data_IF_095800334079
#
_entry.id   IF_095800334079
#
_cell.length_a   1.000
_cell.length_b   1.000
_cell.length_c   1.000
_cell.angle_alpha   90.00
_cell.angle_beta   90.00
_cell.angle_gamma   90.00
#
_symmetry.space_group_name_H-M   'P 1'
#
loop_
_entity.id
_entity.type
_entity.pdbx_description
1 polymer ?
#
# COMPACT_ATOMS: atom_id res chain seq x y z
N UNK A 1 -7.40 30.98 32.25
CA UNK A 1 -7.14 30.31 30.89
C UNK A 1 -6.81 29.07 30.60
N UNK A 2 -6.89 28.45 30.21
CA UNK A 2 -6.15 27.14 29.51
C UNK A 2 -5.53 27.41 28.34
N UNK A 3 -4.44 27.32 28.24
CA UNK A 3 -3.60 27.64 27.05
C UNK A 3 -3.78 26.39 26.03
N UNK A 4 -4.27 26.39 25.19
CA UNK A 4 -4.59 24.92 24.35
C UNK A 4 -3.22 24.49 23.72
N UNK A 5 -2.88 23.19 23.73
CA UNK A 5 -1.79 22.73 23.16
C UNK A 5 -2.03 22.04 21.99
N UNK A 6 -0.39 23.00 20.92
CA UNK A 6 -1.18 22.99 19.51
C UNK A 6 -0.31 21.20 19.20
N UNK A 7 -1.02 20.58 17.73
CA UNK A 7 -0.41 19.14 17.65
C UNK A 7 0.34 20.13 16.78
N UNK A 8 2.23 19.49 16.91
CA UNK A 8 3.26 20.06 16.14
C UNK A 8 3.62 19.06 15.13
N UNK A 9 3.24 19.19 13.39
CA UNK A 9 3.90 18.73 12.30
C UNK A 9 4.97 19.20 12.26
N UNK A 10 5.66 18.62 12.26
CA UNK A 10 7.56 18.38 11.91
C UNK A 10 7.65 18.70 10.23
N UNK A 11 7.95 20.22 9.67
CA UNK A 11 8.70 20.10 8.67
C UNK A 11 9.92 20.02 8.44
N UNK A 12 10.87 19.69 7.97
CA UNK A 12 12.47 19.63 7.46
C UNK A 12 12.80 19.82 6.19
N UNK A 13 13.54 20.89 5.26
CA UNK A 13 14.13 20.59 4.30
C UNK A 13 12.76 19.84 3.33
N UNK A 14 11.54 20.75 3.01
CA UNK A 14 10.45 20.64 2.76
C UNK A 14 9.71 19.63 3.01
N UNK A 15 10.12 18.44 3.78
CA UNK A 15 9.27 17.26 3.95
C UNK A 15 9.11 17.01 5.33
N UNK A 16 6.91 16.88 5.59
CA UNK A 16 6.89 16.13 6.80
C UNK A 16 7.53 15.09 7.57
N UNK A 17 8.00 15.30 8.77
CA UNK A 17 8.18 14.27 9.28
C UNK A 17 7.41 13.50 10.34
N UNK A 18 7.48 12.14 10.92
CA UNK A 18 8.44 11.31 10.05
C UNK A 18 8.02 10.84 8.70
N UNK A 19 9.08 10.85 7.66
CA UNK A 19 8.37 10.34 6.45
C UNK A 19 9.41 9.12 6.09
N UNK A 20 8.16 7.95 6.41
CA UNK A 20 8.66 6.90 6.20
C UNK A 20 8.96 6.24 4.36
N UNK A 21 9.00 5.21 4.50
CA UNK A 21 8.64 4.79 2.56
C UNK A 21 7.66 3.56 3.09
N UNK A 22 6.42 3.87 2.62
CA UNK A 22 5.49 2.47 2.57
C UNK A 22 5.34 2.03 1.15
N UNK A 23 4.73 0.69 1.22
CA UNK A 23 4.27 -0.09 0.12
C UNK A 23 2.94 -0.03 0.47
N UNK A 24 2.13 0.24 -0.37
CA UNK A 24 0.30 -0.28 -0.05
C UNK A 24 -0.28 -0.97 -1.12
N UNK A 25 -1.22 -1.94 -0.70
CA UNK A 25 -2.03 -2.93 -1.65
C UNK A 25 -3.27 -2.58 -1.20
N UNK A 26 -4.27 -2.18 -2.30
CA UNK A 26 -6.07 -1.88 -2.54
C UNK A 26 -6.50 -3.36 -3.02
N UNK A 27 -7.53 -4.09 -1.60
CA UNK A 27 -7.65 -4.87 -1.86
C UNK A 27 -9.56 -5.01 -2.07
N UNK A 28 -9.77 -5.40 -2.47
CA UNK A 28 -11.78 -5.55 -3.05
C UNK A 28 -12.08 -6.27 -1.71
N UNK A 29 -13.01 -5.35 -0.85
CA UNK A 29 -13.35 -5.70 0.99
C UNK A 29 -14.37 -6.88 0.36
N UNK A 30 -15.50 -7.35 -0.64
CA UNK A 30 -15.92 -8.03 -1.24
C UNK A 30 -15.34 -9.65 -1.98
N UNK A 31 -14.17 -9.23 -2.58
CA UNK A 31 -13.86 -10.20 -3.54
C UNK A 31 -12.49 -10.52 -3.24
N UNK A 32 -11.54 -10.09 -2.36
CA UNK A 32 -10.37 -10.33 -2.22
C UNK A 32 -8.94 -9.86 -3.31
N UNK A 33 -9.86 -9.40 -4.34
CA UNK A 33 -9.25 -9.11 -5.95
C UNK A 33 -8.48 -7.90 -4.96
N UNK A 34 -6.99 -7.99 -5.89
CA UNK A 34 -6.03 -6.82 -6.13
C UNK A 34 -6.24 -5.74 -6.88
N UNK A 35 -6.74 -4.43 -6.36
CA UNK A 35 -7.36 -3.54 -7.44
C UNK A 35 -5.99 -2.22 -7.62
N UNK A 36 -5.26 -1.75 -6.58
CA UNK A 36 -4.23 -1.28 -6.76
C UNK A 36 -2.91 -1.98 -5.96
N UNK A 37 -1.89 -1.03 -6.27
CA UNK A 37 -0.38 -1.25 -5.72
C UNK A 37 0.51 -0.14 -6.18
N UNK A 38 0.27 1.02 -4.60
CA UNK A 38 0.72 1.91 -4.70
C UNK A 38 2.43 1.66 -3.70
N UNK A 39 2.98 2.96 -3.42
CA UNK A 39 4.01 3.32 -3.12
C UNK A 39 4.28 4.61 -2.47
N UNK A 40 4.65 5.32 -1.19
CA UNK A 40 4.23 6.90 -0.96
C UNK A 40 5.46 7.11 0.24
N UNK A 41 6.04 7.87 0.17
CA UNK A 41 6.60 8.82 1.19
C UNK A 41 6.22 9.41 2.30
N UNK A 42 4.99 9.05 1.92
CA UNK A 42 4.10 9.91 2.94
C UNK A 42 3.35 9.09 4.19
N UNK A 43 2.66 9.33 5.14
CA UNK A 43 1.71 8.51 5.88
C UNK A 43 0.42 8.14 5.09
N UNK A 44 0.33 6.52 4.90
CA UNK A 44 -0.41 5.69 4.06
C UNK A 44 -1.86 6.38 4.11
N UNK A 45 -2.32 6.58 5.53
CA UNK A 45 -3.48 6.96 5.74
C UNK A 45 -4.30 8.56 4.80
N UNK A 46 -3.29 9.51 5.13
CA UNK A 46 -2.94 10.69 4.27
C UNK A 46 -2.56 10.06 2.52
N UNK A 47 -2.35 9.38 1.91
CA UNK A 47 -2.03 9.00 0.49
C UNK A 47 -3.62 8.06 0.29
N UNK A 48 -4.29 7.63 0.99
CA UNK A 48 -5.27 6.93 0.71
C UNK A 48 -6.09 7.77 0.47
N UNK A 49 -6.05 8.81 1.86
CA UNK A 49 -7.23 10.22 1.17
C UNK A 49 -6.83 10.85 0.19
N UNK A 50 -6.12 11.08 -0.41
CA UNK A 50 -5.88 11.50 -1.42
C UNK A 50 -6.04 11.14 -2.85
N UNK A 51 -5.84 9.63 -2.22
CA UNK A 51 -6.32 8.51 -3.67
C UNK A 51 -7.69 8.65 -4.07
N UNK A 52 -8.73 9.07 -3.34
CA UNK A 52 -10.05 9.12 -3.24
C UNK A 52 -10.30 10.13 -3.85
N UNK A 53 -10.02 11.62 -2.55
CA UNK A 53 -10.70 13.20 -3.07
C UNK A 53 -9.71 13.52 -3.94
N UNK A 54 -8.62 13.77 -4.42
CA UNK A 54 -7.99 14.72 -5.51
C UNK A 54 -8.64 14.10 -7.03
N UNK A 55 -8.98 15.32 -7.80
CA UNK A 55 -9.34 15.55 -9.04
C UNK A 55 -7.94 15.38 -10.13
N UNK A 56 -7.01 15.98 -9.74
CA UNK A 56 -5.44 15.85 -9.74
C UNK A 56 -5.48 14.27 -10.11
N UNK A 57 -4.94 13.33 -11.53
CA UNK A 57 -4.86 12.16 -11.69
C UNK A 57 -3.86 11.47 -11.05
N UNK A 58 -2.96 11.89 -11.05
CA UNK A 58 -1.44 11.92 -10.11
C UNK A 58 -1.56 11.74 -8.57
N UNK A 59 -2.45 12.11 -7.85
CA UNK A 59 -2.64 12.31 -6.55
C UNK A 59 -3.95 11.48 -6.48
N UNK A 60 -4.92 11.12 -7.16
CA UNK A 60 -6.04 10.92 -6.99
C UNK A 60 -6.03 9.52 -8.18
N UNK A 61 -4.79 8.60 -8.34
CA UNK A 61 -5.08 7.49 -9.00
C UNK A 61 -5.76 6.64 -8.89
N UNK A 62 -6.71 5.82 -7.42
CA UNK A 62 -7.34 5.19 -7.62
C UNK A 62 -8.86 5.70 -8.26
N UNK A 63 -9.18 7.04 -7.65
CA UNK A 63 -10.13 7.46 -8.21
C UNK A 63 -10.69 7.55 -10.02
N UNK A 64 -8.87 7.28 -10.54
CA UNK A 64 -8.57 8.13 -11.97
C UNK A 64 -8.54 6.55 -12.73
N UNK A 65 -8.33 5.35 -12.05
CA UNK A 65 -8.03 4.10 -12.73
C UNK A 65 -8.45 3.08 -12.05
N UNK A 66 -9.58 2.85 -11.46
CA UNK A 66 -10.17 1.99 -10.57
C UNK A 66 -11.53 2.35 -10.89
N UNK A 67 -12.34 1.13 -11.76
CA UNK A 67 -13.71 1.29 -11.99
C UNK A 67 -14.68 1.18 -10.88
N UNK A 68 -15.71 2.21 -10.93
CA UNK A 68 -16.75 1.95 -9.35
C UNK A 68 -15.51 2.00 -8.18
N UNK A 69 -14.56 2.66 -7.96
CA UNK A 69 -13.90 3.09 -6.93
C UNK A 69 -14.79 3.76 -5.58
N UNK A 70 -15.79 4.34 -5.83
CA UNK A 70 -17.04 5.22 -4.77
C UNK A 70 -17.80 4.19 -4.22
N UNK A 71 -18.66 2.70 -5.08
CA UNK A 71 -19.36 1.98 -4.86
C UNK A 71 -19.01 0.68 -4.61
N UNK A 72 -17.74 0.61 -3.86
CA UNK A 72 -16.81 -0.70 -3.64
C UNK A 72 -15.93 -0.28 -2.44
N UNK A 73 -16.65 -1.45 -1.45
CA UNK A 73 -15.28 -1.46 -0.44
C UNK A 73 -13.79 -1.64 -0.63
N UNK A 74 -13.18 -1.65 0.11
CA UNK A 74 -11.18 -1.56 -0.02
C UNK A 74 -10.94 -1.15 1.25
N UNK A 75 -10.02 -2.61 1.89
CA UNK A 75 -8.39 -2.32 2.43
C UNK A 75 -7.74 -1.89 1.72
N UNK A 76 -6.95 -1.12 2.57
CA UNK A 76 -5.80 -0.60 2.51
C UNK A 76 -4.48 -1.08 3.15
N UNK A 77 -3.93 -1.99 2.54
CA UNK A 77 -3.13 -3.49 3.44
C UNK A 77 -1.37 -2.40 3.16
N UNK A 78 -0.91 -1.91 4.37
CA UNK A 78 0.07 -0.99 4.28
C UNK A 78 1.02 -1.29 4.64
N UNK A 79 2.46 -1.52 4.31
CA UNK A 79 3.93 -1.82 4.78
C UNK A 79 4.96 -0.50 4.97
N UNK A 80 5.38 -0.95 6.00
CA UNK A 80 6.45 -0.07 6.06
C UNK A 80 7.88 -0.61 5.48
N UNK A 81 8.68 0.40 4.62
CA UNK A 81 9.79 -0.36 3.72
C UNK A 81 11.05 0.12 4.70
N UNK A 82 11.95 -1.42 5.07
CA UNK A 82 13.11 -0.77 5.41
C UNK A 82 14.19 0.66 4.48
N UNK A 83 14.58 1.45 5.39
CA UNK A 83 15.22 2.63 4.95
C UNK A 83 16.22 2.75 3.73
N UNK A 84 16.56 2.00 3.71
CA UNK A 84 17.88 0.94 2.88
C UNK A 84 16.90 0.13 1.40
N UNK A 85 15.82 -0.13 1.44
CA UNK A 85 14.93 -0.14 0.41
C UNK A 85 14.91 0.91 -0.33
N UNK A 86 14.93 0.43 -1.53
CA UNK A 86 14.13 1.29 -2.71
C UNK A 86 12.63 1.22 -3.14
N UNK A 87 11.96 2.05 -2.98
CA UNK A 87 10.60 1.54 -2.64
C UNK A 87 10.07 1.49 -4.03
N UNK A 88 10.56 2.07 -4.87
CA UNK A 88 10.36 2.08 -6.41
C UNK A 88 10.35 0.47 -6.93
N UNK A 89 11.42 0.49 -6.86
CA UNK A 89 11.98 -1.26 -7.04
C UNK A 89 11.12 -2.62 -5.92
N UNK A 90 10.94 -2.27 -5.03
CA UNK A 90 10.19 -3.01 -3.87
C UNK A 90 8.61 -2.91 -4.59
N UNK A 91 7.76 -2.07 -4.81
CA UNK A 91 6.60 -1.95 -5.69
C UNK A 91 6.52 -2.52 -7.17
N UNK A 92 7.67 -2.77 -7.64
CA UNK A 92 8.14 -3.49 -9.06
C UNK A 92 8.36 -4.91 -9.00
N UNK A 93 8.91 -4.99 -8.05
CA UNK A 93 9.32 -6.50 -7.77
C UNK A 93 7.89 -7.51 -7.10
N UNK A 94 7.02 -6.46 -5.97
CA UNK A 94 5.51 -7.25 -5.56
C UNK A 94 4.64 -7.05 -6.49
N UNK A 95 3.90 -6.26 -7.18
CA UNK A 95 3.47 -6.40 -8.52
C UNK A 95 4.10 -8.01 -9.45
N UNK A 96 5.17 -7.95 -9.87
CA UNK A 96 5.55 -9.60 -10.53
C UNK A 96 5.77 -10.73 -9.25
N UNK A 97 5.50 -10.59 -7.85
CA UNK A 97 5.74 -11.74 -7.27
C UNK A 97 3.83 -11.83 -6.79
N UNK A 98 2.88 -10.95 -6.61
CA UNK A 98 1.59 -10.80 -6.65
C UNK A 98 0.89 -11.46 -8.10
N UNK A 99 1.39 -11.40 -9.19
CA UNK A 99 0.82 -11.95 -10.48
C UNK A 99 1.16 -13.15 -11.22
N UNK A 100 2.09 -13.53 -9.97
CA UNK A 100 3.18 -14.98 -10.71
C UNK A 100 4.28 -15.12 -11.31
N UNK A 101 4.68 -13.51 -11.97
CA UNK A 101 5.69 -13.45 -12.73
C UNK A 101 6.83 -13.49 -12.28
N UNK A 102 6.96 -13.24 -10.94
CA UNK A 102 8.40 -13.29 -10.14
C UNK A 102 9.06 -14.88 -9.61
N UNK A 103 9.40 -15.53 -10.61
CA UNK A 103 10.77 -16.82 -9.56
C UNK A 103 11.49 -16.42 -9.17
N UNK A 104 12.31 -16.14 -8.02
CA UNK A 104 13.56 -15.88 -7.42
C UNK A 104 14.37 -16.43 -7.81
N UNK A 105 15.73 -16.63 -8.45
CA UNK A 105 17.11 -17.10 -8.34
C UNK A 105 17.26 -17.84 -6.57
N UNK A 106 18.33 -18.54 -6.81
CA UNK A 106 18.47 -18.83 -5.52
C UNK A 106 19.56 -17.86 -4.80
N UNK A 107 20.10 -16.61 -5.48
CA UNK A 107 20.97 -15.96 -5.43
C UNK A 107 19.58 -14.79 -4.66
N UNK A 108 18.62 -14.65 -5.39
CA UNK A 108 17.99 -13.32 -5.27
C UNK A 108 16.94 -13.67 -3.89
N UNK A 109 17.01 -14.81 -3.73
CA UNK A 109 15.84 -15.03 -2.22
C UNK A 109 16.70 -14.76 -1.10
N UNK A 110 17.94 -14.60 -1.27
CA UNK A 110 18.98 -13.91 -0.38
C UNK A 110 18.87 -12.57 -0.14
N UNK A 111 18.26 -11.54 -0.38
CA UNK A 111 18.80 -10.46 -1.02
C UNK A 111 17.79 -9.83 -0.15
N UNK A 112 17.72 -8.82 0.78
CA UNK A 112 17.18 -7.96 1.71
C UNK A 112 15.70 -7.78 0.77
N UNK A 113 15.49 -7.23 -0.25
CA UNK A 113 14.55 -6.55 -1.05
C UNK A 113 13.72 -7.79 -1.38
N UNK A 114 14.22 -9.38 -1.79
CA UNK A 114 13.37 -10.04 -2.27
C UNK A 114 12.67 -10.48 -0.70
N UNK A 115 13.62 -10.88 0.15
CA UNK A 115 13.12 -11.23 2.02
C UNK A 115 11.42 -10.41 1.77
N UNK A 116 11.89 -8.58 1.97
CA UNK A 116 10.78 -8.24 2.67
C UNK A 116 9.39 -7.77 1.25
N UNK A 117 9.63 -8.24 -0.06
CA UNK A 117 8.42 -8.26 -0.66
C UNK A 117 7.85 -9.72 -0.77
N UNK A 118 8.73 -10.51 -0.39
CA UNK A 118 8.24 -11.79 -0.80
C UNK A 118 6.86 -12.00 0.97
N UNK A 119 7.97 -11.81 2.31
CA UNK A 119 7.00 -11.24 3.43
C UNK A 119 5.46 -10.48 3.39
N UNK A 120 5.76 -9.40 2.72
CA UNK A 120 4.22 -8.43 2.58
C UNK A 120 3.56 -9.14 1.32
N UNK A 121 4.16 -10.09 0.56
CA UNK A 121 3.19 -10.50 -0.93
C UNK A 121 2.47 -11.49 -0.07
N UNK A 122 2.99 -12.58 1.15
CA UNK A 122 2.54 -13.79 1.82
C UNK A 122 1.26 -12.62 2.79
N UNK A 123 1.84 -12.03 3.30
CA UNK A 123 0.64 -11.10 4.14
C UNK A 123 -0.52 -10.47 3.60
N UNK A 124 -0.02 -10.22 2.27
CA UNK A 124 -0.72 -9.99 1.52
C UNK A 124 -2.02 -10.90 1.09
N UNK A 125 -1.11 -12.23 0.86
CA UNK A 125 -2.03 -13.37 0.02
C UNK A 125 -2.80 -14.08 1.40
N UNK A 126 -2.19 -13.99 2.56
CA UNK A 126 -3.05 -14.42 3.61
C UNK A 126 -4.74 -13.75 4.00
N UNK A 127 -4.10 -12.23 3.89
CA UNK A 127 -5.84 -11.17 3.97
C UNK A 127 -6.99 -11.43 2.82
N UNK A 128 -6.08 -11.18 1.83
CA UNK A 128 -7.25 -11.88 0.59
C UNK A 128 -8.08 -12.79 0.77
N UNK A 129 -6.90 -14.29 1.42
CA UNK A 129 -7.95 -15.21 1.25
C UNK A 129 -9.01 -15.42 2.79
N UNK A 130 -8.36 -14.17 4.10
CA UNK A 130 -9.75 -14.25 4.74
C UNK A 130 -11.03 -12.95 4.08
N UNK A 131 -10.51 -12.62 3.55
CA UNK A 131 -11.69 -11.41 2.63
C UNK A 131 -12.41 -12.00 1.90
N UNK A 132 -12.21 -12.97 1.38
CA UNK A 132 -12.77 -14.13 -0.50
C UNK A 132 -13.87 -14.91 1.13
N UNK A 133 -13.05 -15.68 2.28
CA UNK A 133 -14.13 -16.51 3.37
C UNK A 133 -14.75 -15.62 3.38
N UNK A 134 -14.90 -14.63 4.06
CA UNK A 134 -15.88 -13.20 4.86
C UNK A 134 -16.91 -13.52 3.87
N UNK A 135 -16.44 -13.01 2.60
CA UNK A 135 -17.52 -12.93 1.57
C UNK A 135 -18.46 -13.82 1.03
N UNK A 136 -17.77 -15.07 0.93
CA UNK A 136 -18.67 -16.63 0.94
C UNK A 136 -19.72 -16.94 1.78
N UNK A 137 -18.99 -16.64 3.40
CA UNK A 137 -19.98 -16.41 4.63
C UNK A 137 -21.39 -16.10 4.46
N UNK A 138 -21.33 -14.78 4.05
CA UNK A 138 -22.30 -13.53 4.21
C UNK A 138 -22.98 -13.70 2.77
N UNK A 139 -22.83 -14.45 1.60
CA UNK A 139 -23.83 -14.42 0.26
C UNK A 139 -24.72 -15.56 0.94
#
# INVERSE_FOLDING_TARGET
MTLRQPRVVAVRHGRVQPSGSWIYVWVDGATGDITYVGATPYDPVLRTHLHLESDDAQLGRVRATVDGYAERDFDVLAFELPADIERAEAKGLLKRRLRGDAHPSPTDVLTALWRAVDDIARAVEHQRSEIARRGRANG
#
